data_IF_429064553867
#
_entry.id   IF_429064553867
#
_cell.length_a   1.000
_cell.length_b   1.000
_cell.length_c   1.000
_cell.angle_alpha   90.00
_cell.angle_beta   90.00
_cell.angle_gamma   90.00
#
_symmetry.space_group_name_H-M   'P 1'
#
loop_
_entity.id
_entity.type
_entity.pdbx_description
1 polymer ?
#
# COMPACT_ATOMS: atom_id res chain seq x y z
N UNK A 1 3.33 16.17 13.59
CA UNK A 1 2.34 14.83 12.45
C UNK A 1 2.67 14.87 11.14
N UNK A 2 2.92 13.51 10.80
CA UNK A 2 3.67 13.38 9.47
C UNK A 2 2.70 14.00 8.53
N UNK A 3 3.11 14.39 7.34
CA UNK A 3 2.47 15.59 6.65
C UNK A 3 1.94 14.46 5.51
N UNK A 4 0.56 14.70 4.88
CA UNK A 4 0.08 13.87 3.96
C UNK A 4 0.18 14.57 2.52
N UNK A 5 0.67 13.66 1.58
CA UNK A 5 0.97 14.49 -0.13
C UNK A 5 -0.65 14.20 -0.37
N UNK A 6 -1.25 15.18 -1.37
CA UNK A 6 -2.59 15.31 -1.43
C UNK A 6 -2.79 15.28 -3.03
N UNK A 7 -2.90 14.37 -4.11
CA UNK A 7 -3.05 14.58 -5.51
C UNK A 7 -3.97 14.45 -5.97
N UNK A 8 -4.72 15.62 -7.06
CA UNK A 8 -6.24 15.29 -7.20
C UNK A 8 -5.89 16.29 -9.19
N UNK A 9 -6.96 15.04 -9.35
CA UNK A 9 -7.40 15.75 -10.97
C UNK A 9 -8.74 15.41 -11.20
N UNK A 10 -9.24 15.67 -12.69
CA UNK A 10 -10.63 15.57 -12.65
C UNK A 10 -11.33 14.28 -12.29
N UNK A 11 -10.73 13.38 -12.26
CA UNK A 11 -10.89 11.74 -12.08
C UNK A 11 -11.44 10.95 -10.97
N UNK A 12 -10.04 11.79 -10.19
CA UNK A 12 -9.28 11.06 -8.77
C UNK A 12 -8.88 12.11 -7.93
N UNK A 13 -9.19 11.89 -6.41
CA UNK A 13 -7.98 12.45 -5.44
C UNK A 13 -8.19 11.33 -4.64
N UNK A 14 -6.53 11.55 -4.23
CA UNK A 14 -5.34 10.15 -3.22
C UNK A 14 -4.88 11.12 -2.43
N UNK A 15 -4.76 10.54 -1.23
CA UNK A 15 -4.14 10.97 -0.51
C UNK A 15 -2.86 9.62 0.19
N UNK A 16 -1.28 10.32 0.32
CA UNK A 16 -0.68 9.54 0.48
C UNK A 16 0.29 9.98 1.51
N UNK A 17 0.86 8.91 2.69
CA UNK A 17 1.38 9.11 3.69
C UNK A 17 2.93 8.80 3.45
N UNK A 18 3.77 9.62 3.14
CA UNK A 18 5.22 9.22 2.87
C UNK A 18 6.50 8.30 4.08
N UNK A 19 5.68 9.09 5.16
CA UNK A 19 6.43 8.68 6.67
C UNK A 19 6.23 7.44 7.18
N UNK A 20 4.48 6.73 6.35
CA UNK A 20 3.85 5.63 6.72
C UNK A 20 4.18 4.26 6.07
N UNK A 21 5.46 4.56 5.50
CA UNK A 21 6.13 3.02 4.53
C UNK A 21 5.06 3.76 3.25
N UNK A 22 5.21 4.89 2.46
CA UNK A 22 4.42 4.97 1.02
C UNK A 22 3.04 5.26 1.07
N UNK A 23 2.48 4.67 2.22
CA UNK A 23 0.92 3.86 2.43
C UNK A 23 0.24 5.16 1.37
N UNK A 24 -0.62 4.73 1.06
CA UNK A 24 -2.00 4.75 -0.12
C UNK A 24 -3.07 4.85 1.32
N UNK A 25 -3.55 6.01 1.38
CA UNK A 25 -4.37 6.30 2.72
C UNK A 25 -5.88 6.82 2.31
N UNK A 26 -6.17 7.31 1.23
CA UNK A 26 -7.19 6.96 0.36
C UNK A 26 -7.02 7.42 -1.24
N UNK A 27 -7.95 6.59 -1.97
CA UNK A 27 -8.47 6.92 -3.24
C UNK A 27 -9.56 7.17 -3.54
N UNK A 28 -10.07 7.94 -3.64
CA UNK A 28 -11.27 8.35 -4.36
C UNK A 28 -11.85 8.60 -5.74
N UNK A 29 -12.86 8.13 -6.49
CA UNK A 29 -13.05 8.36 -7.72
C UNK A 29 -13.74 9.10 -8.45
N UNK A 30 -14.14 9.80 -8.88
CA UNK A 30 -15.56 10.28 -9.31
C UNK A 30 -16.48 9.44 -10.40
N UNK A 31 -17.77 9.39 -9.89
CA UNK A 31 -18.82 9.29 -11.60
C UNK A 31 -20.05 10.32 -11.08
N UNK A 32 -20.27 10.62 -12.57
CA UNK A 32 -21.01 11.76 -12.41
C UNK A 32 -20.67 13.09 -11.48
N UNK A 33 -21.40 13.66 -10.86
CA UNK A 33 -20.99 14.69 -9.55
C UNK A 33 -20.26 14.19 -8.36
N UNK A 34 -20.53 13.27 -8.29
CA UNK A 34 -20.07 12.24 -6.50
C UNK A 34 -18.44 11.50 -6.91
N UNK A 35 -17.95 11.48 -5.87
CA UNK A 35 -16.46 11.54 -5.08
C UNK A 35 -17.27 9.73 -4.47
N UNK A 36 -16.47 9.02 -4.53
CA UNK A 36 -16.61 7.01 -3.93
C UNK A 36 -15.10 6.98 -3.63
N UNK A 37 -15.06 6.81 -2.09
CA UNK A 37 -13.39 6.07 -1.70
C UNK A 37 -13.27 4.84 -2.30
N UNK A 38 -12.72 4.64 -2.34
CA UNK A 38 -12.33 2.75 -2.77
C UNK A 38 -11.34 2.09 -1.83
N UNK A 39 -10.54 2.49 -0.72
CA UNK A 39 -10.43 2.13 0.37
C UNK A 39 -10.97 1.33 1.39
N UNK A 40 -11.06 0.24 2.04
CA UNK A 40 -11.92 -0.89 2.69
C UNK A 40 -10.99 0.11 4.33
N UNK A 41 -11.64 1.67 4.60
CA UNK A 41 -10.94 2.03 5.60
C UNK A 41 -11.23 3.38 5.87
N UNK A 42 -11.33 4.30 4.84
CA UNK A 42 -11.79 5.62 4.29
C UNK A 42 -10.28 6.14 5.29
N UNK A 43 -10.92 7.51 5.32
CA UNK A 43 -9.89 8.99 5.47
C UNK A 43 -8.94 8.25 7.36
N UNK A 44 -8.43 7.34 7.33
CA UNK A 44 -7.82 7.41 8.33
C UNK A 44 -6.74 8.83 8.49
N UNK A 45 -6.93 9.14 9.70
CA UNK A 45 -6.10 10.40 10.04
C UNK A 45 -5.28 10.32 10.74
N UNK A 46 -4.92 9.15 11.49
CA UNK A 46 -3.90 9.18 12.80
C UNK A 46 -2.63 8.25 12.32
N UNK A 47 -1.77 8.49 12.20
CA UNK A 47 -0.68 7.07 11.97
C UNK A 47 0.43 6.75 13.01
N UNK A 48 -1.00 5.09 13.57
CA UNK A 48 -0.13 5.21 14.69
C UNK A 48 1.59 3.99 14.21
N UNK A 49 2.58 4.59 14.35
CA UNK A 49 4.25 3.85 13.97
C UNK A 49 4.17 2.57 14.19
N UNK A 50 3.11 2.10 15.27
CA UNK A 50 4.11 0.92 15.73
C UNK A 50 2.58 -0.14 15.55
N UNK A 51 1.60 0.51 14.53
CA UNK A 51 0.60 -0.99 14.04
C UNK A 51 0.78 -0.83 12.55
N UNK A 52 1.30 -2.07 11.92
CA UNK A 52 1.13 -2.32 11.12
C UNK A 52 -0.88 -1.99 10.28
N UNK A 53 -1.03 -1.34 9.08
CA UNK A 53 -1.92 -1.07 8.69
C UNK A 53 -2.36 -2.23 8.32
N UNK A 54 -3.28 -2.21 9.02
CA UNK A 54 -4.41 -3.70 8.67
C UNK A 54 -5.44 -4.05 7.29
N UNK A 55 -5.76 -2.40 6.80
CA UNK A 55 -6.78 -2.15 6.29
C UNK A 55 -6.21 -1.25 5.01
N UNK A 56 -4.55 -0.46 5.29
CA UNK A 56 -4.28 0.72 4.63
C UNK A 56 -3.79 -0.25 3.38
N UNK A 57 -3.47 -0.04 2.13
CA UNK A 57 -2.54 -0.51 0.97
C UNK A 57 -0.99 0.00 1.76
N UNK A 58 -0.62 -0.57 1.70
CA UNK A 58 1.31 -0.01 2.07
C UNK A 58 2.15 -1.03 1.03
N UNK A 59 3.15 -0.41 1.00
CA UNK A 59 4.08 -0.99 -0.39
C UNK A 59 4.95 -2.67 0.95
N UNK A 60 4.90 -3.43 -0.10
CA UNK A 60 5.47 -4.60 0.76
C UNK A 60 7.00 -5.17 0.02
N UNK A 61 8.12 -4.61 0.47
CA UNK A 61 9.07 -4.91 -0.19
C UNK A 61 9.98 -5.49 1.16
N UNK A 62 11.17 -6.42 0.78
CA UNK A 62 11.01 -6.97 -0.63
C UNK A 62 10.41 -7.81 -1.04
N UNK A 63 9.30 -8.37 -0.44
CA UNK A 63 8.36 -9.55 -1.10
C UNK A 63 7.30 -9.30 -0.48
N UNK A 64 5.73 -9.60 -1.37
CA UNK A 64 4.99 -9.61 -1.23
C UNK A 64 4.07 -10.16 -0.07
N UNK A 65 4.58 -11.29 0.70
CA UNK A 65 4.32 -12.51 1.24
C UNK A 65 5.50 -12.27 2.36
N UNK A 66 5.51 -13.73 3.27
CA UNK A 66 6.12 -14.31 4.19
C UNK A 66 7.36 -15.23 3.55
N UNK A 67 8.87 -14.65 4.23
CA UNK A 67 10.20 -15.77 3.72
C UNK A 67 9.59 -16.63 4.59
N UNK A 68 9.54 -17.76 3.93
CA UNK A 68 9.80 -18.89 4.92
C UNK A 68 10.90 -18.83 5.57
N UNK A 69 11.18 -18.67 7.29
CA UNK A 69 12.13 -18.63 8.36
C UNK A 69 13.25 -17.35 7.86
N UNK A 70 12.75 -16.48 7.18
CA UNK A 70 13.44 -15.15 6.91
C UNK A 70 14.43 -15.45 5.82
N UNK A 71 14.64 -16.69 5.60
CA UNK A 71 15.74 -16.95 4.24
C UNK A 71 15.05 -17.49 2.94
N UNK A 72 16.07 -16.64 1.83
CA UNK A 72 16.05 -17.08 1.18
C UNK A 72 16.99 -17.65 0.58
N UNK A 73 16.43 -19.05 0.40
CA UNK A 73 17.63 -19.89 -0.39
C UNK A 73 18.14 -19.89 -1.79
N UNK A 74 18.91 -19.38 -2.64
CA UNK A 74 19.04 -19.81 -3.69
C UNK A 74 18.74 -21.37 -4.35
N UNK A 75 17.69 -21.42 -5.41
CA UNK A 75 17.28 -23.04 -5.93
C UNK A 75 18.02 -22.91 -7.05
N UNK A 76 19.58 -23.41 -7.24
CA UNK A 76 19.98 -23.94 -8.57
C UNK A 76 19.07 -25.17 -9.23
N UNK A 77 18.14 -24.69 -9.94
CA UNK A 77 17.98 -25.92 -10.73
C UNK A 77 18.42 -26.31 -11.65
N UNK A 78 19.08 -27.39 -11.34
CA UNK A 78 19.95 -28.43 -13.06
C UNK A 78 18.83 -29.02 -13.31
N UNK A 79 18.38 -28.67 -14.59
CA UNK A 79 17.66 -29.47 -15.39
C UNK A 79 18.86 -30.65 -16.17
N UNK A 80 18.50 -31.96 -15.62
CA UNK A 80 19.17 -33.01 -16.08
C UNK A 80 18.12 -33.25 -17.19
N UNK A 81 18.49 -33.19 -18.81
CA UNK A 81 18.03 -33.72 -19.31
C UNK A 81 18.37 -35.43 -19.64
N UNK A 82 17.89 -36.47 -19.51
CA UNK A 82 17.67 -37.56 -20.23
C UNK A 82 17.41 -37.80 -21.13
#
# INVERSE_FOLDING_TARGET
MPENIKIKNNHAQVTISPEAGASLRSIKVKKGDRHYELLSGGLITTIQRDSLPVKDPFVMAPWVNRIRDGKLVHLTVFTKFH
#
